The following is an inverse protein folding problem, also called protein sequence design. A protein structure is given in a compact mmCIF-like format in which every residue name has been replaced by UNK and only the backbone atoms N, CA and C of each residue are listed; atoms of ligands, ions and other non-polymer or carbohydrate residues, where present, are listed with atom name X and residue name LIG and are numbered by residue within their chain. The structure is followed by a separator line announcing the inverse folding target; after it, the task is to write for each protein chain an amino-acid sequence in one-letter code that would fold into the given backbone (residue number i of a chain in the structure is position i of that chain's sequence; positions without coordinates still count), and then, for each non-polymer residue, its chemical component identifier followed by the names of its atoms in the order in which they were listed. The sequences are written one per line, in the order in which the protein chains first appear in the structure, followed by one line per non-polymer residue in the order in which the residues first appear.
data_IF_446447382067
#
_entry.id   IF_446447382067
#
_cell.length_a   1.000
_cell.length_b   1.000
_cell.length_c   1.000
_cell.angle_alpha   90.00
_cell.angle_beta   90.00
_cell.angle_gamma   90.00
#
_symmetry.space_group_name_H-M   'P 1'
#
loop_
_entity.id
_entity.type
_entity.pdbx_description
1 polymer ?
#
# COMPACT_ATOMS: atom_id res chain seq x y z
N UNK A 1 1.33 0.48 -10.00
CA UNK A 1 0.07 1.04 -10.14
C UNK A 1 -1.20 1.02 -11.24
N UNK A 2 -2.00 0.35 -11.30
CA UNK A 2 -3.66 0.16 -11.70
C UNK A 2 -4.47 1.17 -12.07
N UNK A 3 -4.87 1.90 -12.67
CA UNK A 3 -5.20 3.25 -12.52
C UNK A 3 -7.13 3.05 -12.65
N UNK A 4 -7.56 2.95 -11.94
CA UNK A 4 -8.79 3.28 -11.91
C UNK A 4 -9.11 5.20 -11.48
N UNK A 5 -9.84 5.62 -12.27
CA UNK A 5 -10.04 6.88 -12.23
C UNK A 5 -11.72 6.89 -11.51
N UNK A 6 -11.95 6.46 -10.36
CA UNK A 6 -13.46 6.29 -9.57
C UNK A 6 -13.98 7.41 -9.92
N UNK A 7 -13.68 8.76 -9.77
CA UNK A 7 -14.28 10.34 -10.43
C UNK A 7 -15.49 9.73 -11.70
N UNK A 8 -15.35 8.39 -12.61
CA UNK A 8 -16.20 8.42 -13.93
C UNK A 8 -17.22 7.33 -13.43
N UNK A 9 -17.60 6.51 -12.43
CA UNK A 9 -18.23 5.68 -11.47
C UNK A 9 -18.96 6.54 -10.33
N UNK A 10 -20.06 7.65 -10.15
CA UNK A 10 -20.92 8.14 -9.47
C UNK A 10 -21.52 6.80 -9.08
N UNK A 11 -21.97 5.87 -9.15
CA UNK A 11 -22.94 4.76 -8.68
C UNK A 11 -21.67 3.91 -8.27
N UNK A 12 -20.86 3.23 -8.40
CA UNK A 12 -19.76 2.02 -7.65
C UNK A 12 -19.39 3.38 -6.66
N UNK A 13 -19.17 4.68 -6.03
CA UNK A 13 -18.85 5.11 -5.10
C UNK A 13 -20.08 5.63 -4.54
N UNK A 14 -21.53 5.75 -5.02
CA UNK A 14 -22.84 5.67 -3.77
C UNK A 14 -22.96 4.46 -3.39
N UNK A 15 -22.59 3.04 -3.82
CA UNK A 15 -22.41 1.66 -3.23
C UNK A 15 -21.61 1.92 -2.30
N UNK A 16 -20.41 1.88 -2.97
CA UNK A 16 -19.80 2.35 -1.72
C UNK A 16 -19.80 2.85 -0.49
N UNK A 17 -20.21 4.07 -0.70
CA UNK A 17 -20.45 4.68 0.68
C UNK A 17 -22.02 4.41 1.53
N UNK A 18 -23.17 3.75 0.71
CA UNK A 18 -23.95 3.16 1.09
C UNK A 18 -23.66 2.02 1.93
N UNK A 19 -22.80 1.16 1.56
CA UNK A 19 -21.92 -0.13 2.40
C UNK A 19 -21.30 0.30 3.59
N UNK A 20 -20.84 1.07 3.56
CA UNK A 20 -20.11 2.15 4.95
C UNK A 20 -20.63 2.64 5.60
N UNK A 21 -22.39 2.82 5.92
CA UNK A 21 -22.95 3.66 6.37
C UNK A 21 -23.74 2.27 7.33
N UNK A 22 -23.59 0.92 6.39
CA UNK A 22 -24.53 -0.25 6.95
C UNK A 22 -23.50 -0.91 7.82
N UNK A 23 -22.24 -0.56 7.94
CA UNK A 23 -21.11 -1.24 8.60
C UNK A 23 -21.46 -0.44 10.43
N UNK A 24 -20.77 1.56 10.23
CA UNK A 24 -21.04 2.07 11.09
C UNK A 24 -22.16 1.83 12.39
N UNK A 25 -23.41 1.55 11.65
CA UNK A 25 -24.46 1.52 12.53
C UNK A 25 -24.06 0.31 13.50
N UNK A 26 -23.83 -0.60 13.25
CA UNK A 26 -23.36 -1.41 14.21
C UNK A 26 -22.20 -1.25 15.29
N UNK A 27 -21.44 -0.50 15.09
CA UNK A 27 -20.30 0.03 15.49
C UNK A 27 -20.41 0.82 16.84
N UNK A 28 -20.94 1.90 16.74
CA UNK A 28 -21.39 2.99 17.52
C UNK A 28 -21.04 2.80 18.99
N UNK A 29 -21.45 1.25 19.87
CA UNK A 29 -21.26 1.70 21.45
C UNK A 29 -19.65 1.15 21.77
N UNK A 30 -19.22 0.75 21.17
CA UNK A 30 -17.82 0.65 21.81
C UNK A 30 -16.45 1.49 21.40
N UNK A 31 -16.47 2.67 20.63
CA UNK A 31 -15.81 3.83 20.43
C UNK A 31 -14.98 4.44 21.06
N UNK A 32 -15.79 4.81 22.25
CA UNK A 32 -15.42 5.67 23.65
C UNK A 32 -14.53 4.92 24.82
N UNK A 33 -13.95 3.44 24.41
CA UNK A 33 -13.48 2.75 25.15
C UNK A 33 -12.01 2.80 24.83
N UNK A 34 -11.61 2.46 23.21
CA UNK A 34 -10.83 2.51 22.54
C UNK A 34 -9.58 3.53 23.08
N UNK A 35 -10.16 4.54 22.83
CA UNK A 35 -9.58 6.17 22.62
C UNK A 35 -8.46 6.31 23.81
N UNK A 36 -8.61 5.71 25.12
CA UNK A 36 -7.84 5.97 26.11
C UNK A 36 -6.97 4.83 26.17
N UNK A 37 -6.58 3.94 25.36
CA UNK A 37 -5.80 2.85 25.35
C UNK A 37 -4.26 2.88 23.97
N UNK A 38 -4.88 3.92 22.78
CA UNK A 38 -4.07 3.65 21.81
C UNK A 38 -3.09 5.16 22.35
N UNK A 39 -3.21 5.74 23.07
CA UNK A 39 -2.04 7.17 23.42
C UNK A 39 -0.91 6.65 24.40
N UNK A 40 -1.54 5.14 24.41
CA UNK A 40 -0.03 4.21 25.34
C UNK A 40 1.43 3.83 25.20
N UNK A 41 0.14 3.21 23.22
CA UNK A 41 1.54 2.15 22.90
C UNK A 41 2.08 3.16 21.79
N UNK A 42 1.95 4.11 21.20
CA UNK A 42 2.90 4.96 20.46
C UNK A 42 4.27 5.61 20.95
N UNK A 43 4.60 5.67 21.91
CA UNK A 43 6.03 6.71 22.12
C UNK A 43 6.94 5.21 22.39
N UNK A 44 6.65 4.05 22.54
CA UNK A 44 7.59 3.06 22.57
C UNK A 44 8.56 2.38 21.51
N UNK A 45 7.89 3.22 20.23
CA UNK A 45 8.51 2.40 18.83
C UNK A 45 9.49 2.97 18.15
N UNK A 46 9.69 4.15 18.66
CA UNK A 46 10.25 5.42 17.45
C UNK A 46 11.88 5.13 17.86
N UNK A 47 12.31 4.55 19.69
CA UNK A 47 13.54 4.60 19.76
C UNK A 47 14.71 3.60 19.34
N UNK A 48 14.11 2.85 18.02
CA UNK A 48 15.13 1.59 18.33
C UNK A 48 15.98 1.44 16.47
N UNK A 49 15.64 2.69 16.16
CA UNK A 49 16.42 2.54 14.36
C UNK A 49 17.26 3.78 13.92
N UNK A 50 18.41 3.53 15.12
CA UNK A 50 19.31 4.86 15.08
C UNK A 50 20.29 4.40 14.78
N UNK A 51 20.83 2.98 14.65
CA UNK A 51 21.87 1.91 13.81
C UNK A 51 22.09 1.75 12.72
N UNK A 52 22.09 2.30 11.33
CA UNK A 52 22.69 1.45 10.87
C UNK A 52 24.13 2.42 9.90
N UNK A 53 25.02 2.01 10.48
CA UNK A 53 26.62 2.02 10.72
C UNK A 53 27.35 1.71 9.47
N UNK A 54 27.37 2.95 7.87
CA UNK A 54 28.15 3.35 7.14
C UNK A 54 28.70 1.62 6.99
N UNK A 55 29.29 1.55 5.29
CA UNK A 55 29.87 0.78 5.08
C UNK A 55 30.20 1.38 3.22
N UNK A 56 31.25 1.86 3.35
CA UNK A 56 31.46 2.31 2.00
C UNK A 56 31.93 1.67 0.75
N UNK A 57 31.68 2.35 -0.45
CA UNK A 57 32.13 2.23 -1.95
C UNK A 57 32.16 3.28 -2.66
N UNK A 58 33.62 3.18 -2.80
CA UNK A 58 34.17 4.03 -3.51
C UNK A 58 33.38 4.69 -4.76
N UNK A 59 33.46 5.84 -5.51
CA UNK A 59 33.43 6.47 -7.01
C UNK A 59 34.60 7.49 -7.05
N UNK A 60 34.82 7.24 -8.26
CA UNK A 60 36.30 7.91 -8.61
C UNK A 60 35.54 9.05 -9.07
N UNK A 61 36.15 10.65 -9.03
CA UNK A 61 35.83 11.58 -9.21
C UNK A 61 36.07 12.33 -10.82
N UNK A 62 35.41 12.85 -11.47
CA UNK A 62 35.44 14.44 -12.44
C UNK A 62 34.98 14.90 -12.02
N UNK A 63 35.74 16.61 -12.09
CA UNK A 63 35.02 18.08 -11.27
C UNK A 63 35.12 18.65 -12.38
N UNK A 64 34.11 19.91 -11.52
CA UNK A 64 34.76 21.63 -11.14
C UNK A 64 33.97 21.99 -10.02
N UNK A 65 34.57 22.74 -9.61
CA UNK A 65 34.04 23.04 -7.89
C UNK A 65 34.08 24.60 -8.11
N UNK A 66 33.66 25.57 -7.59
CA UNK A 66 33.50 27.08 -7.23
C UNK A 66 33.05 27.50 -5.81
N UNK A 67 34.05 27.47 -5.31
CA UNK A 67 34.00 27.76 -3.48
C UNK A 67 32.61 28.49 -2.64
N UNK A 68 32.33 28.04 -1.91
CA UNK A 68 31.99 29.02 -0.44
C UNK A 68 31.92 28.17 0.87
N UNK A 69 32.80 28.58 1.82
CA UNK A 69 33.04 27.67 2.95
C UNK A 69 32.11 27.24 3.79
N UNK A 70 32.00 25.92 4.20
CA UNK A 70 30.85 25.17 4.66
C UNK A 70 30.08 24.43 3.18
N UNK A 71 30.51 23.57 3.25
CA UNK A 71 28.89 22.70 2.10
C UNK A 71 28.16 22.43 2.79
N UNK A 72 26.71 23.55 2.64
CA UNK A 72 25.99 23.55 3.21
C UNK A 72 25.00 22.48 2.46
N UNK A 73 25.58 22.14 1.18
CA UNK A 73 24.43 20.79 0.52
C UNK A 73 25.78 20.08 -0.30
N UNK A 74 25.28 18.18 -0.31
CA UNK A 74 25.76 17.44 -1.10
C UNK A 74 25.12 16.98 -2.11
N UNK A 75 25.41 16.97 -3.32
CA UNK A 75 25.29 16.46 -4.53
C UNK A 75 25.52 15.27 -4.50
N UNK A 76 24.46 14.05 -4.65
CA UNK A 76 24.49 12.63 -4.89
C UNK A 76 23.30 12.40 -5.98
N UNK A 77 24.19 11.97 -7.17
CA UNK A 77 24.07 11.21 -8.18
C UNK A 77 22.38 10.17 -8.52
N UNK A 78 21.83 10.23 -8.93
CA UNK A 78 20.57 9.52 -9.25
C UNK A 78 20.89 8.24 -9.84
N UNK A 79 20.08 6.97 -9.11
CA UNK A 79 20.18 5.72 -9.48
C UNK A 79 18.96 5.89 -10.69
N UNK A 80 19.17 5.06 -11.82
CA UNK A 80 18.17 4.70 -12.80
C UNK A 80 17.04 3.92 -12.28
N UNK A 81 17.25 3.60 -10.97
CA UNK A 81 16.10 3.11 -10.44
C UNK A 81 15.47 3.56 -10.11
N UNK A 82 16.02 5.31 -9.43
CA UNK A 82 15.13 6.23 -8.57
C UNK A 82 14.40 7.16 -9.82
N UNK A 83 15.30 7.49 -10.93
CA UNK A 83 14.73 8.02 -12.24
C UNK A 83 13.68 7.62 -12.25
N UNK A 84 13.35 5.73 -12.66
CA UNK A 84 12.05 5.68 -13.18
C UNK A 84 11.33 5.24 -12.10
N UNK A 85 11.58 5.42 -10.97
CA UNK A 85 10.22 5.56 -9.79
C UNK A 85 9.46 7.09 -10.18
N UNK A 86 10.93 7.52 -10.06
CA UNK A 86 10.08 9.48 -10.04
C UNK A 86 9.08 9.77 -11.28
N UNK A 87 9.68 9.20 -12.46
CA UNK A 87 8.79 9.41 -13.88
C UNK A 87 7.52 8.87 -14.09
N UNK A 88 7.30 7.88 -13.47
CA UNK A 88 5.99 6.81 -13.30
C UNK A 88 5.06 7.77 -12.30
N UNK A 89 5.37 8.22 -11.25
CA UNK A 89 4.89 8.33 -9.86
C UNK A 89 4.25 9.95 -10.29
N UNK A 90 5.69 10.83 -10.77
CA UNK A 90 4.83 11.88 -11.71
C UNK A 90 3.83 11.87 -12.85
N UNK A 91 3.91 10.82 -13.54
CA UNK A 91 2.86 10.37 -14.71
C UNK A 91 1.91 10.29 -13.89
N UNK A 92 1.84 9.12 -13.06
CA UNK A 92 0.46 8.82 -12.07
C UNK A 92 -0.59 9.76 -11.73
N UNK A 93 0.31 11.22 -11.06
CA UNK A 93 -0.19 12.04 -10.14
C UNK A 93 -0.48 13.43 -10.84
N UNK A 94 -0.40 13.20 -12.12
CA UNK A 94 -0.54 14.72 -13.07
C UNK A 94 -1.45 13.81 -13.93
N UNK A 95 -2.18 12.92 -14.20
CA UNK A 95 -2.75 12.58 -15.46
C UNK A 95 -4.28 11.66 -14.66
N UNK A 96 -3.77 11.03 -13.38
CA UNK A 96 -5.00 10.42 -12.93
C UNK A 96 -5.91 11.62 -11.42
N UNK A 97 -7.19 12.09 -11.33
CA UNK A 97 -7.84 12.99 -10.45
C UNK A 97 -8.04 11.32 -9.40
N UNK A 98 -6.92 11.70 -8.58
CA UNK A 98 -6.78 11.32 -7.21
C UNK A 98 -8.15 11.49 -6.58
N UNK A 99 -8.72 10.75 -5.50
CA UNK A 99 -9.42 11.15 -4.10
C UNK A 99 -9.06 9.80 -3.46
N UNK A 100 -9.48 10.38 -1.91
CA UNK A 100 -9.13 9.35 -0.98
C UNK A 100 -9.98 9.77 0.04
N UNK A 101 -10.62 8.00 0.19
CA UNK A 101 -11.61 7.51 1.28
C UNK A 101 -10.13 6.27 2.48
N UNK A 102 -11.31 7.05 3.76
CA UNK A 102 -10.68 6.54 4.23
C UNK A 102 -12.01 5.45 5.36
N UNK A 103 -11.38 4.23 5.72
CA UNK A 103 -12.45 3.68 6.58
C UNK A 103 -11.82 3.03 7.76
N UNK A 104 -12.91 2.56 8.92
CA UNK A 104 -12.04 2.12 9.65
C UNK A 104 -12.72 0.29 10.14
N UNK A 105 -11.70 -0.79 10.71
CA UNK A 105 -12.10 -1.67 10.27
C UNK A 105 -11.92 -3.12 11.80
N UNK A 106 -12.68 -2.99 12.49
CA UNK A 106 -12.58 -3.93 13.61
C UNK A 106 -11.61 -5.07 12.81
N UNK A 107 -10.70 -5.41 13.99
CA UNK A 107 -9.55 -6.79 13.79
C UNK A 107 -9.84 -7.65 14.71
N UNK A 108 -10.33 -7.13 16.05
CA UNK A 108 -10.36 -8.30 17.20
C UNK A 108 -10.40 -9.80 16.56
N UNK A 109 -11.08 -10.26 16.08
CA UNK A 109 -11.53 -11.56 15.79
C UNK A 109 -10.75 -11.68 14.78
N UNK A 110 -10.45 -11.76 13.75
CA UNK A 110 -9.39 -12.08 13.05
C UNK A 110 -7.99 -12.32 13.74
N UNK A 111 -7.52 -11.31 14.48
CA UNK A 111 -6.61 -11.74 15.07
C UNK A 111 -6.75 -13.25 15.77
N UNK A 112 -7.37 -13.55 16.78
CA UNK A 112 -8.03 -14.48 17.48
C UNK A 112 -7.76 -15.66 16.55
N UNK A 113 -8.61 -15.38 15.53
CA UNK A 113 -8.59 -16.25 14.15
C UNK A 113 -6.95 -16.49 13.65
N UNK A 114 -6.32 -16.01 13.59
CA UNK A 114 -5.20 -16.32 13.20
C UNK A 114 -4.05 -16.71 14.39
N UNK A 115 -4.11 -16.42 15.20
CA UNK A 115 -3.39 -17.33 16.59
C UNK A 115 -3.55 -18.57 16.67
N UNK A 116 -5.20 -18.81 16.25
CA UNK A 116 -5.72 -20.42 15.99
C UNK A 116 -5.24 -21.22 14.61
N UNK A 117 -4.90 -20.51 13.77
CA UNK A 117 -4.46 -20.40 12.77
C UNK A 117 -2.98 -21.10 12.58
N UNK A 118 -2.31 -19.90 12.83
CA UNK A 118 -0.55 -20.34 13.29
C UNK A 118 -0.81 -21.49 13.91
N UNK A 119 -1.43 -21.54 15.33
CA UNK A 119 -1.23 -22.71 15.73
C UNK A 119 -1.54 -24.35 15.25
N UNK A 120 -2.18 -24.33 14.69
CA UNK A 120 -2.18 -25.25 13.48
C UNK A 120 -1.62 -26.00 12.19
N UNK A 121 -0.86 -24.54 11.97
CA UNK A 121 -0.20 -24.74 10.46
C UNK A 121 1.91 -24.76 11.11
N UNK A 122 1.62 -24.88 12.57
CA UNK A 122 2.83 -25.00 13.11
C UNK A 122 3.95 -26.11 12.16
N UNK A 123 3.12 -27.64 12.06
CA UNK A 123 3.30 -28.87 11.34
C UNK A 123 4.08 -28.30 10.03
N UNK A 124 3.08 -27.14 9.48
CA UNK A 124 3.27 -27.54 7.92
C UNK A 124 4.65 -26.66 7.75
N UNK A 125 5.40 -25.44 9.31
CA UNK A 125 6.24 -24.60 8.49
C UNK A 125 5.90 -23.20 8.12
N UNK A 126 4.39 -23.44 7.77
CA UNK A 126 3.41 -21.65 7.39
C UNK A 126 3.09 -20.78 7.96
N UNK A 127 3.35 -19.45 7.99
CA UNK A 127 3.28 -18.52 8.97
C UNK A 127 2.05 -17.89 8.36
N UNK A 128 0.96 -17.39 8.60
CA UNK A 128 0.23 -16.73 8.10
C UNK A 128 -0.04 -15.17 8.89
N UNK A 129 0.10 -14.39 7.95
CA UNK A 129 0.30 -12.90 8.16
C UNK A 129 -1.25 -12.08 8.45
N UNK A 130 -0.92 -10.85 8.83
CA UNK A 130 -2.48 -10.41 8.14
C UNK A 130 -2.62 -9.72 6.81
N UNK A 131 -1.20 -9.37 6.45
CA UNK A 131 -1.27 -9.00 4.75
C UNK A 131 -1.86 -10.30 3.72
N UNK A 132 -2.05 -11.11 4.22
CA UNK A 132 -2.50 -12.46 4.07
C UNK A 132 -4.12 -12.35 3.58
N UNK A 133 -4.55 -11.86 4.64
CA UNK A 133 -6.03 -11.90 4.64
C UNK A 133 -6.71 -10.67 4.17
N UNK A 134 -5.20 -9.52 3.89
CA UNK A 134 -5.80 -8.43 3.49
C UNK A 134 -5.80 -8.48 1.81
N UNK A 135 -5.09 -9.22 1.49
CA UNK A 135 -4.70 -9.40 0.16
C UNK A 135 -6.05 -10.54 -0.22
N UNK A 136 -6.40 -11.39 0.32
CA UNK A 136 -7.53 -12.25 -0.17
C UNK A 136 -9.13 -11.50 -0.18
N UNK A 137 -8.92 -10.51 0.81
CA UNK A 137 -10.27 -9.92 1.25
C UNK A 137 -10.36 -8.58 0.11
N UNK A 138 -9.36 -8.29 -0.59
CA UNK A 138 -9.20 -7.11 -1.39
C UNK A 138 -9.37 -7.81 -2.79
N UNK A 139 -9.04 -9.65 -2.62
CA UNK A 139 -9.49 -10.05 -4.02
C UNK A 139 -10.65 -9.92 -4.35
N UNK A 140 -11.19 -10.62 -3.52
CA UNK A 140 -12.69 -11.00 -3.42
C UNK A 140 -13.43 -9.40 -3.39
N UNK A 141 -13.42 -8.77 -3.12
CA UNK A 141 -13.87 -7.18 -3.13
C UNK A 141 -14.04 -6.77 -4.51
N UNK A 142 -12.64 -7.22 -5.32
CA UNK A 142 -12.54 -6.71 -6.79
C UNK A 142 -13.57 -7.56 -7.56
N UNK A 143 -13.91 -8.94 -7.17
CA UNK A 143 -14.84 -9.81 -7.62
C UNK A 143 -16.47 -9.03 -7.43
N UNK A 144 -16.78 -8.38 -6.46
CA UNK A 144 -17.97 -8.38 -5.92
C UNK A 144 -18.42 -6.54 -6.66
N UNK A 145 -17.26 -6.24 -6.80
CA UNK A 145 -17.31 -4.74 -7.22
C UNK A 145 -16.30 -4.53 -8.43
N UNK A 146 -16.57 -5.35 -9.73
CA UNK A 146 -15.89 -5.28 -10.78
C UNK A 146 -15.84 -3.97 -12.05
N UNK A 147 -15.80 -2.44 -11.40
CA UNK A 147 -15.34 -1.19 -12.02
C UNK A 147 -14.81 -0.91 -11.46
N UNK A 148 -13.82 -1.33 -9.65
CA UNK A 148 -12.89 -1.38 -9.16
C UNK A 148 -11.69 -2.24 -9.71
N UNK A 149 -11.65 -3.29 -10.60
CA UNK A 149 -10.68 -3.94 -10.95
C UNK A 149 -10.76 -3.60 -12.97
N UNK A 150 -10.80 -2.14 -13.40
CA UNK A 150 -10.66 -2.03 -14.68
C UNK A 150 -9.55 -1.20 -14.93
N UNK A 151 -9.52 -0.91 -17.02
CA UNK A 151 -8.44 -0.17 -16.83
C UNK A 151 -9.09 1.33 -17.90
N UNK A 152 -8.62 2.36 -17.73
CA UNK A 152 -9.35 3.16 -18.63
C UNK A 152 -8.45 3.19 -19.79
N UNK A 153 -8.81 2.83 -21.06
CA UNK A 153 -7.91 2.84 -22.07
C UNK A 153 -8.13 3.87 -23.00
N UNK A 154 -7.66 5.21 -22.41
CA UNK A 154 -8.09 6.97 -23.51
C UNK A 154 -7.71 6.87 -25.06
N UNK A 155 -6.95 6.18 -25.56
CA UNK A 155 -6.09 6.20 -26.79
C UNK A 155 -7.39 4.95 -27.35
N UNK A 156 -8.04 3.92 -27.16
CA UNK A 156 -9.32 3.44 -27.85
C UNK A 156 -10.81 3.69 -26.89
N UNK A 157 -10.52 4.76 -26.17
CA UNK A 157 -12.13 5.00 -25.86
C UNK A 157 -13.08 4.64 -25.38
N UNK A 158 -12.04 2.86 -24.72
CA UNK A 158 -13.02 1.85 -24.03
C UNK A 158 -12.45 1.94 -22.58
N UNK A 159 -13.88 1.23 -21.40
CA UNK A 159 -12.89 0.58 -20.64
C UNK A 159 -13.15 -0.77 -20.41
N UNK A 160 -11.88 -1.56 -20.35
CA UNK A 160 -11.86 -2.54 -19.85
C UNK A 160 -11.67 -3.32 -18.62
N UNK A 161 -12.73 -4.15 -18.56
CA UNK A 161 -12.89 -4.80 -17.42
C UNK A 161 -12.19 -6.03 -17.45
N UNK A 162 -11.04 -6.32 -16.47
CA UNK A 162 -10.76 -7.59 -15.82
C UNK A 162 -11.12 -8.52 -15.30
N UNK A 163 -11.37 -9.88 -15.75
CA UNK A 163 -12.18 -10.99 -15.36
C UNK A 163 -11.03 -11.42 -14.23
N UNK A 164 -10.03 -11.23 -14.05
CA UNK A 164 -9.13 -11.89 -13.08
C UNK A 164 -8.85 -10.75 -12.20
N UNK A 165 -8.37 -11.36 -10.86
CA UNK A 165 -7.67 -10.55 -9.87
C UNK A 165 -6.02 -10.96 -9.91
N UNK A 166 -5.18 -9.65 -10.08
CA UNK A 166 -3.58 -9.87 -9.83
C UNK A 166 -3.23 -9.07 -9.09
N UNK A 167 -3.15 -8.94 -7.07
CA UNK A 167 -2.02 -8.25 -6.81
C UNK A 167 -1.23 -7.67 -6.15
N UNK A 168 -0.77 -6.47 -6.67
CA UNK A 168 0.47 -6.25 -6.48
C UNK A 168 0.80 -5.75 -5.01
N UNK A 169 2.03 -6.09 -4.67
CA UNK A 169 2.14 -5.51 -3.11
C UNK A 169 3.29 -4.93 -3.34
N UNK A 170 4.08 -3.62 -2.51
CA UNK A 170 4.73 -2.48 -2.42
C UNK A 170 5.59 -3.20 -1.48
N UNK A 171 7.11 -3.57 -1.29
CA UNK A 171 7.89 -3.83 -0.35
C UNK A 171 9.07 -3.12 -0.66
N UNK A 172 9.53 -2.62 0.31
CA UNK A 172 10.99 -1.90 0.43
C UNK A 172 12.08 -2.99 0.38
N UNK A 173 12.96 -2.72 -0.27
CA UNK A 173 14.27 -3.13 -0.33
C UNK A 173 15.41 -2.17 -0.04
N UNK A 174 16.40 -2.59 0.52
CA UNK A 174 17.60 -1.38 0.38
C UNK A 174 17.93 -0.58 -0.38
N UNK A 175 17.92 -1.91 -1.85
CA UNK A 175 17.91 -0.63 -2.90
C UNK A 175 16.58 -0.22 -3.54
N UNK A 176 15.26 0.03 -3.22
CA UNK A 176 14.16 1.09 -3.91
C UNK A 176 12.95 0.30 -3.89
N UNK A 177 12.22 0.32 -4.31
CA UNK A 177 10.85 -0.03 -4.01
C UNK A 177 10.39 -1.27 -4.64
N UNK A 178 10.12 -2.06 -4.69
CA UNK A 178 9.88 -3.53 -5.86
C UNK A 178 8.88 -3.62 -5.38
N UNK A 179 7.84 -4.58 -6.49
CA UNK A 179 6.56 -4.70 -6.20
C UNK A 179 6.29 -6.27 -7.21
N UNK A 180 6.65 -6.92 -6.40
CA UNK A 180 5.86 -8.40 -6.52
C UNK A 180 4.15 -8.67 -7.12
N UNK A 181 4.25 -9.46 -7.55
CA UNK A 181 2.91 -9.51 -8.26
C UNK A 181 2.39 -11.38 -7.87
N UNK A 182 1.02 -11.12 -6.82
CA UNK A 182 0.42 -12.45 -6.22
C UNK A 182 -0.44 -12.64 -7.79
N UNK A 183 -0.15 -13.93 -8.53
CA UNK A 183 -1.20 -14.04 -9.58
C UNK A 183 -2.66 -15.23 -9.26
N UNK A 184 -3.52 -14.27 -9.68
CA UNK A 184 -5.01 -15.27 -9.10
C UNK A 184 -5.72 -15.24 -7.92
N UNK A 185 -4.62 -14.33 -7.14
CA UNK A 185 -5.38 -13.75 -5.65
C UNK A 185 -6.50 -14.26 -5.62
N UNK A 186 -7.64 -14.32 -6.25
CA UNK A 186 -8.96 -14.58 -5.80
C UNK A 186 -9.03 -15.88 -5.61
N UNK A 187 -8.58 -16.97 -6.48
CA UNK A 187 -8.81 -18.38 -5.81
C UNK A 187 -7.91 -18.96 -5.20
N UNK A 188 -6.58 -18.71 -4.72
CA UNK A 188 -5.95 -18.81 -3.96
C UNK A 188 -6.79 -18.68 -2.42
#
# INVERSE_FOLDING_TARGET
CKDISLALFPDAIEKLLQENEDINSNGRHNIEKVNKTATLFTTDNIAMNEKCIVSEEKQKEDGKQALSDNPKYKDIPLTTMRETIAKRLSFSKQNIPHYYLTSEIKMDELLKMRVNLNANLKDQGVKVSINDFVIKASALACMDVPEVNSFFLEKEKVIRQNLTVDISVAVKTETGLITPIVHSAHIK
#
